data_IF_829258526636
#
_entry.id   IF_829258526636
#
_cell.length_a   1.000
_cell.length_b   1.000
_cell.length_c   1.000
_cell.angle_alpha   90.00
_cell.angle_beta   90.00
_cell.angle_gamma   90.00
#
_symmetry.space_group_name_H-M   'P 1'
#
loop_
_entity.id
_entity.type
_entity.pdbx_description
1 polymer ?
#
# COMPACT_ATOMS: atom_id res chain seq x y z
N UNK A 1 -8.42 -20.85 16.19
CA UNK A 1 -9.82 -21.32 15.61
C UNK A 1 -10.43 -19.94 15.46
N UNK A 2 -10.88 -19.12 16.39
CA UNK A 2 -11.13 -18.08 16.18
C UNK A 2 -11.00 -17.18 15.37
N UNK A 3 -9.79 -16.83 15.33
CA UNK A 3 -9.13 -15.61 13.84
C UNK A 3 -9.37 -16.10 12.98
N UNK A 4 -9.67 -17.19 12.11
CA UNK A 4 -10.46 -17.73 10.89
C UNK A 4 -11.38 -17.54 10.56
N UNK A 5 -12.26 -17.99 11.38
CA UNK A 5 -13.85 -17.69 11.51
C UNK A 5 -14.22 -16.07 11.22
N UNK A 6 -13.32 -15.14 11.95
CA UNK A 6 -13.54 -13.93 11.55
C UNK A 6 -13.06 -13.48 10.35
N UNK A 7 -11.84 -13.84 9.92
CA UNK A 7 -11.44 -13.87 8.47
C UNK A 7 -12.40 -13.85 8.15
N UNK A 8 -12.87 -15.20 7.76
CA UNK A 8 -13.61 -16.03 6.54
C UNK A 8 -14.96 -15.38 6.64
N UNK A 9 -15.75 -15.04 7.24
CA UNK A 9 -17.21 -13.61 7.39
C UNK A 9 -16.41 -12.30 7.12
N UNK A 10 -15.86 -12.01 7.55
CA UNK A 10 -14.87 -10.65 6.74
C UNK A 10 -14.73 -10.55 5.52
N UNK A 11 -14.01 -11.79 5.05
CA UNK A 11 -14.01 -11.88 3.96
C UNK A 11 -14.81 -11.73 2.78
N UNK A 12 -16.26 -12.72 2.99
CA UNK A 12 -17.58 -12.87 2.52
C UNK A 12 -18.22 -11.82 2.54
N UNK A 13 -18.23 -10.99 3.36
CA UNK A 13 -18.68 -9.59 3.08
C UNK A 13 -18.06 -8.60 2.48
N UNK A 14 -16.81 -8.42 1.96
CA UNK A 14 -16.36 -7.21 1.51
C UNK A 14 -16.43 -7.88 0.00
N UNK A 15 -16.35 -9.50 0.24
CA UNK A 15 -16.11 -9.93 -1.65
C UNK A 15 -17.84 -9.36 -1.89
N UNK A 16 -18.67 -9.89 -1.19
CA UNK A 16 -20.52 -9.29 -1.59
C UNK A 16 -20.51 -7.70 -1.83
N UNK A 17 -19.38 -6.98 -1.59
CA UNK A 17 -19.47 -5.56 -2.03
C UNK A 17 -19.44 -4.95 -3.09
N UNK A 18 -20.61 -4.62 -3.85
CA UNK A 18 -20.47 -3.90 -5.13
C UNK A 18 -18.83 -3.08 -5.60
N UNK A 19 -18.50 -2.31 -4.81
CA UNK A 19 -17.69 -1.37 -4.41
C UNK A 19 -16.36 -1.90 -4.76
N UNK A 20 -16.12 -2.94 -3.96
CA UNK A 20 -14.57 -4.11 -4.20
C UNK A 20 -14.50 -4.38 -5.51
N UNK A 21 -15.75 -4.64 -6.19
CA UNK A 21 -15.66 -5.67 -7.66
C UNK A 21 -15.69 -4.07 -8.35
N UNK A 22 -16.13 -3.30 -8.45
CA UNK A 22 -15.90 -2.09 -9.50
C UNK A 22 -14.40 -1.41 -9.00
N UNK A 23 -13.63 -1.46 -8.15
CA UNK A 23 -12.65 -1.34 -7.90
C UNK A 23 -11.35 -2.13 -8.84
N UNK A 24 -11.83 -3.33 -8.67
CA UNK A 24 -10.97 -4.71 -8.63
C UNK A 24 -11.09 -4.67 -10.68
N UNK A 25 -12.71 -4.19 -10.92
CA UNK A 25 -12.80 -3.87 -12.47
C UNK A 25 -12.07 -2.77 -12.97
N UNK A 26 -11.67 -1.74 -12.33
CA UNK A 26 -10.76 -0.47 -12.60
C UNK A 26 -9.67 -0.89 -12.75
N UNK A 27 -8.79 -1.45 -11.69
CA UNK A 27 -7.69 -1.42 -11.52
C UNK A 27 -7.12 -2.78 -12.38
N UNK A 28 -7.82 -3.70 -12.74
CA UNK A 28 -7.80 -4.79 -14.12
C UNK A 28 -7.80 -3.71 -15.58
N UNK A 29 -8.67 -3.19 -15.56
CA UNK A 29 -8.64 -2.69 -17.13
C UNK A 29 -7.44 -1.87 -16.97
N UNK A 30 -7.00 -0.72 -15.83
CA UNK A 30 -5.76 -0.22 -15.98
C UNK A 30 -4.57 -1.18 -16.00
N UNK A 31 -4.44 -2.24 -15.49
CA UNK A 31 -3.34 -3.13 -15.87
C UNK A 31 -2.83 -3.69 -16.96
N UNK A 32 -3.98 -4.00 -17.63
CA UNK A 32 -4.26 -4.55 -18.83
C UNK A 32 -3.71 -3.15 -19.90
N UNK A 33 -4.45 -2.36 -19.44
CA UNK A 33 -4.05 -0.81 -20.53
C UNK A 33 -2.49 -0.60 -20.36
N UNK A 34 -1.98 -0.63 -19.64
CA UNK A 34 -0.65 -0.46 -19.25
C UNK A 34 0.63 -2.19 -19.97
N UNK A 35 0.02 -2.82 -20.08
CA UNK A 35 0.52 -3.99 -20.38
C UNK A 35 0.15 -4.50 -21.93
N UNK A 36 -0.42 -4.26 -22.41
CA UNK A 36 -1.05 -3.61 -23.91
C UNK A 36 0.32 -2.62 -24.51
N UNK A 37 -0.23 -1.05 -23.77
CA UNK A 37 0.69 -0.56 -24.58
C UNK A 37 2.31 0.05 -24.10
N UNK A 38 2.88 -0.93 -23.46
CA UNK A 38 3.73 -1.33 -23.20
C UNK A 38 4.56 -2.27 -23.92
N UNK A 39 3.94 -3.03 -24.55
CA UNK A 39 4.46 -3.68 -26.00
C UNK A 39 5.06 -2.69 -27.08
N UNK A 40 4.19 -1.40 -26.91
CA UNK A 40 4.65 -0.72 -28.61
C UNK A 40 5.60 0.32 -28.19
N UNK A 41 6.24 0.13 -27.18
CA UNK A 41 7.51 0.79 -26.88
C UNK A 41 8.81 0.15 -26.97
N UNK A 42 9.21 0.30 -28.21
CA UNK A 42 10.63 -0.07 -29.08
C UNK A 42 11.75 0.46 -28.56
N UNK A 43 11.98 1.11 -27.42
CA UNK A 43 12.85 1.68 -27.00
C UNK A 43 13.90 0.75 -26.49
N UNK A 44 14.95 -0.03 -26.95
CA UNK A 44 16.03 -0.80 -26.81
C UNK A 44 16.53 -0.67 -25.23
N UNK A 45 16.21 -0.24 -24.15
CA UNK A 45 16.58 -0.44 -22.92
C UNK A 45 15.83 -1.93 -22.22
N UNK A 46 16.19 -2.74 -22.08
CA UNK A 46 15.49 -3.68 -20.92
C UNK A 46 15.61 -2.91 -19.92
N UNK A 47 14.62 -2.62 -18.89
CA UNK A 47 15.07 -1.59 -17.74
C UNK A 47 13.69 -1.09 -17.47
N UNK A 48 13.62 -0.40 -16.36
CA UNK A 48 12.96 0.33 -16.04
C UNK A 48 12.61 1.95 -16.89
N UNK A 49 11.34 1.64 -17.95
CA UNK A 49 10.90 2.59 -18.73
C UNK A 49 10.09 3.47 -18.20
N UNK A 50 9.57 4.63 -19.20
CA UNK A 50 8.41 5.57 -18.79
C UNK A 50 7.09 5.25 -18.60
N UNK A 51 6.82 3.74 -19.40
CA UNK A 51 5.51 3.48 -18.98
C UNK A 51 5.59 2.75 -17.55
N UNK A 52 6.42 1.77 -17.25
CA UNK A 52 7.21 1.22 -16.17
C UNK A 52 6.95 2.08 -15.14
N UNK A 53 7.35 3.26 -15.18
CA UNK A 53 7.14 4.39 -14.34
C UNK A 53 6.16 4.86 -14.17
N UNK A 54 5.10 5.04 -15.16
CA UNK A 54 3.76 6.06 -15.05
C UNK A 54 2.80 4.31 -14.60
N UNK A 55 3.07 3.14 -14.79
CA UNK A 55 2.66 2.24 -13.46
C UNK A 55 2.83 2.54 -12.49
N UNK A 56 3.94 2.19 -11.90
CA UNK A 56 4.29 2.48 -10.68
C UNK A 56 3.54 3.50 -10.02
N UNK A 57 3.66 4.93 -10.68
CA UNK A 57 2.65 6.57 -10.30
C UNK A 57 1.10 5.38 -9.74
N UNK A 58 0.92 5.09 -11.00
CA UNK A 58 -0.85 4.74 -10.58
C UNK A 58 -1.07 3.82 -9.51
N UNK A 59 -0.05 2.97 -9.16
CA UNK A 59 -0.22 1.97 -7.94
C UNK A 59 0.18 2.83 -6.55
N UNK A 60 1.18 3.69 -6.96
CA UNK A 60 1.36 4.74 -5.87
C UNK A 60 -0.18 5.46 -5.05
N UNK A 61 -0.57 6.21 -6.43
CA UNK A 61 -1.41 6.73 -6.13
C UNK A 61 -3.09 5.95 -5.60
N UNK A 62 -3.51 5.28 -6.64
CA UNK A 62 -4.55 4.20 -6.11
C UNK A 62 -4.23 3.21 -4.86
N UNK A 63 -3.79 2.45 -5.31
CA UNK A 63 -3.83 1.32 -4.10
C UNK A 63 -3.78 1.83 -1.99
N UNK A 64 -2.85 3.14 -1.99
CA UNK A 64 -3.05 3.55 -0.66
C UNK A 64 -4.57 3.96 -0.48
N UNK A 65 -5.10 4.52 -1.68
CA UNK A 65 -6.64 5.37 -1.49
C UNK A 65 -7.05 4.42 -0.83
N UNK A 66 -7.24 3.04 -1.43
CA UNK A 66 -8.38 2.19 -1.34
C UNK A 66 -7.98 1.35 -0.49
N UNK A 67 -6.76 1.11 -0.19
CA UNK A 67 -6.33 0.21 0.83
C UNK A 67 -7.06 1.08 2.51
N UNK A 68 -6.50 2.17 2.58
CA UNK A 68 -7.64 3.58 3.69
C UNK A 68 -9.03 3.31 3.57
N UNK A 69 -9.56 3.61 2.40
CA UNK A 69 -10.60 3.85 2.24
C UNK A 69 -11.45 1.90 2.76
N UNK A 70 -11.06 1.08 1.96
CA UNK A 70 -12.06 -0.08 2.35
C UNK A 70 -11.81 -0.45 3.68
N UNK A 71 -10.60 -0.18 4.24
CA UNK A 71 -10.55 -0.71 6.14
C UNK A 71 -10.96 0.24 6.59
N UNK A 72 -10.80 1.20 7.45
CA UNK A 72 -11.30 2.34 7.49
C UNK A 72 -12.82 2.82 7.72
N UNK A 73 -13.30 2.29 6.60
CA UNK A 73 -15.05 2.89 6.14
C UNK A 73 -15.53 1.40 6.41
N UNK A 74 -14.96 0.29 6.47
CA UNK A 74 -15.39 -1.16 7.53
C UNK A 74 -15.45 -0.90 8.55
N UNK A 75 -14.71 -0.74 9.36
CA UNK A 75 -14.17 -0.31 10.60
C UNK A 75 -14.62 0.83 11.30
N UNK A 76 -15.38 1.51 10.95
CA UNK A 76 -16.08 2.70 11.22
C UNK A 76 -17.06 2.69 10.87
N UNK A 77 -17.95 2.22 10.25
CA UNK A 77 -19.52 1.80 9.99
C UNK A 77 -19.83 0.33 10.71
N UNK A 78 -18.73 -0.42 11.24
CA UNK A 78 -19.35 -1.49 12.36
C UNK A 78 -19.11 -0.53 13.87
N UNK A 79 -18.40 0.07 13.89
CA UNK A 79 -18.38 1.02 15.15
C UNK A 79 -19.69 1.59 14.87
N UNK A 80 -20.14 2.41 13.65
CA UNK A 80 -21.40 3.31 13.58
C UNK A 80 -22.50 2.36 13.79
N UNK A 81 -22.84 0.97 13.38
CA UNK A 81 -23.92 0.40 13.59
C UNK A 81 -23.99 -0.46 14.73
N UNK A 82 -22.91 -0.34 16.01
CA UNK A 82 -22.88 -0.78 17.39
C UNK A 82 -22.39 -2.73 16.70
N UNK A 83 -21.67 -2.89 15.70
CA UNK A 83 -21.55 -4.17 15.52
C UNK A 83 -20.33 -4.63 16.05
N UNK A 84 -19.37 -3.90 16.59
CA UNK A 84 -18.22 -4.17 17.17
C UNK A 84 -18.53 -4.23 18.74
N UNK A 85 -19.82 -3.77 19.25
CA UNK A 85 -20.02 -3.46 20.83
C UNK A 85 -20.23 -5.29 21.07
N UNK A 86 -21.56 -6.13 19.91
CA UNK A 86 -22.10 -7.08 20.02
C UNK A 86 -21.00 -8.40 19.68
N UNK A 87 -19.98 -8.14 19.22
CA UNK A 87 -18.55 -8.90 18.96
C UNK A 87 -17.91 -9.07 20.32
N UNK A 88 -17.56 -8.29 20.83
CA UNK A 88 -17.19 -7.89 22.07
C UNK A 88 -17.65 -8.41 23.19
N UNK A 89 -19.07 -8.67 23.26
CA UNK A 89 -19.85 -9.59 23.90
C UNK A 89 -19.38 -10.72 24.06
N UNK A 90 -18.93 -11.38 23.00
CA UNK A 90 -18.67 -12.92 22.85
C UNK A 90 -17.09 -13.02 23.36
N UNK A 91 -17.09 -13.99 24.06
CA UNK A 91 -15.40 -14.52 25.29
C UNK A 91 -14.33 -14.75 24.21
N UNK A 92 -14.12 -13.48 23.29
CA UNK A 92 -13.03 -13.25 22.27
C UNK A 92 -11.84 -12.01 22.52
N UNK A 93 -10.71 -12.33 22.73
CA UNK A 93 -10.00 -11.45 23.12
C UNK A 93 -9.79 -9.98 22.09
N UNK A 94 -10.18 -8.60 21.90
CA UNK A 94 -10.19 -8.16 20.80
C UNK A 94 -9.03 -7.67 19.81
N UNK A 95 -7.81 -8.25 20.25
CA UNK A 95 -6.61 -8.33 19.56
C UNK A 95 -6.75 -9.51 18.36
N UNK A 96 -7.30 -10.85 18.66
CA UNK A 96 -7.74 -11.36 17.94
C UNK A 96 -8.64 -10.81 16.36
N UNK A 97 -10.08 -10.41 17.50
CA UNK A 97 -11.22 -9.73 16.39
C UNK A 97 -10.31 -9.31 15.36
N UNK A 98 -9.41 -7.77 15.69
CA UNK A 98 -9.17 -6.89 15.16
C UNK A 98 -7.85 -7.90 13.88
N UNK A 99 -6.77 -8.59 14.42
CA UNK A 99 -6.00 -9.48 13.54
C UNK A 99 -6.91 -10.22 12.27
N UNK A 100 -8.09 -11.12 12.98
CA UNK A 100 -9.15 -11.44 11.72
C UNK A 100 -9.25 -10.50 11.15
N UNK A 101 -10.31 -9.78 11.24
CA UNK A 101 -10.69 -8.90 10.20
C UNK A 101 -9.32 -8.04 9.40
N UNK A 102 -8.08 -7.46 9.98
CA UNK A 102 -7.17 -7.25 9.14
C UNK A 102 -6.45 -8.46 8.08
N UNK A 103 -6.72 -9.73 8.56
CA UNK A 103 -6.51 -10.68 7.14
C UNK A 103 -7.29 -10.90 6.01
N UNK A 104 -8.55 -10.55 6.73
CA UNK A 104 -9.96 -11.01 5.87
C UNK A 104 -10.12 -9.35 4.77
N UNK A 105 -9.59 -8.80 4.71
CA UNK A 105 -9.37 -7.39 4.52
C UNK A 105 -8.18 -7.60 3.66
N UNK A 106 -7.44 -7.44 4.20
CA UNK A 106 -6.15 -8.22 3.62
C UNK A 106 -6.04 -9.14 2.27
N UNK A 107 -6.70 -10.03 2.73
CA UNK A 107 -6.97 -10.95 1.67
C UNK A 107 -8.07 -10.85 0.33
N UNK A 108 -8.91 -10.42 0.93
CA UNK A 108 -9.67 -9.71 -0.36
C UNK A 108 -9.03 -8.50 -1.05
N UNK A 109 -8.60 -7.71 -0.83
CA UNK A 109 -7.34 -6.64 -1.36
C UNK A 109 -6.68 -7.67 -2.01
N UNK A 110 -5.86 -8.79 -1.61
CA UNK A 110 -4.76 -9.76 -2.10
C UNK A 110 -5.45 -10.00 -3.32
N UNK A 111 -6.66 -10.55 -3.05
CA UNK A 111 -7.13 -11.47 -4.19
C UNK A 111 -7.87 -10.47 -5.52
N UNK A 112 -8.16 -9.20 -5.59
CA UNK A 112 -8.46 -8.30 -6.60
C UNK A 112 -7.50 -7.94 -6.98
N UNK A 113 -6.39 -7.71 -6.67
CA UNK A 113 -4.92 -7.37 -7.42
C UNK A 113 -4.20 -8.78 -7.84
N UNK A 114 -4.58 -10.08 -7.31
CA UNK A 114 -4.19 -11.17 -7.72
C UNK A 114 -4.83 -10.96 -9.33
N UNK A 115 -6.01 -11.24 -8.95
CA UNK A 115 -7.21 -11.18 -10.48
C UNK A 115 -6.57 -10.02 -12.00
N UNK A 116 -6.50 -8.65 -11.05
CA UNK A 116 -5.65 -7.60 -11.92
C UNK A 116 -4.82 -8.04 -12.83
N UNK A 117 -3.46 -8.32 -11.62
CA UNK A 117 -1.93 -8.56 -12.08
C UNK A 117 -2.63 -9.86 -13.45
N UNK A 118 -2.80 -10.77 -12.90
CA UNK A 118 -3.38 -12.31 -13.60
C UNK A 118 -3.86 -12.21 -15.09
N UNK A 119 -4.62 -11.10 -15.09
CA UNK A 119 -5.40 -10.34 -16.46
C UNK A 119 -4.66 -9.91 -17.46
N UNK A 120 -3.74 -8.87 -16.77
CA UNK A 120 -2.78 -8.74 -17.02
C UNK A 120 -1.10 -9.68 -18.05
N UNK A 121 -1.54 -10.19 -16.99
CA UNK A 121 -0.42 -11.33 -17.63
C UNK A 121 -0.85 -12.03 -18.30
N UNK A 122 -2.24 -12.54 -18.46
CA UNK A 122 -2.94 -13.12 -19.48
C UNK A 122 -3.20 -12.07 -20.89
N UNK A 123 -3.10 -11.07 -21.19
CA UNK A 123 -3.09 -10.14 -22.07
C UNK A 123 -1.84 -9.86 -22.75
N UNK A 124 -0.82 -9.86 -21.94
CA UNK A 124 0.58 -9.87 -22.37
C UNK A 124 0.99 -10.80 -23.01
N UNK A 125 0.31 -12.76 -22.96
CA UNK A 125 0.03 -13.71 -23.42
C UNK A 125 0.23 -13.34 -24.60
N UNK A 126 -1.79 -13.24 -24.67
CA UNK A 126 -2.44 -12.97 -26.47
C UNK A 126 -1.61 -12.24 -27.18
N UNK A 127 -0.79 -10.90 -27.07
CA UNK A 127 0.04 -10.02 -27.70
C UNK A 127 1.11 -10.85 -27.85
N UNK A 128 1.61 -11.57 -27.76
CA UNK A 128 2.98 -11.86 -27.76
C UNK A 128 4.11 -11.26 -26.95
N UNK A 129 4.29 -10.67 -25.98
CA UNK A 129 4.62 -9.08 -25.40
C UNK A 129 5.73 -9.52 -24.95
N UNK A 130 6.96 -8.60 -25.20
CA UNK A 130 8.60 -9.07 -25.14
C UNK A 130 8.79 -8.61 -23.47
N UNK A 131 7.74 -8.04 -22.95
CA UNK A 131 8.08 -7.92 -21.55
C UNK A 131 7.98 -8.18 -20.46
N UNK A 132 8.98 -7.93 -19.48
CA UNK A 132 9.76 -8.89 -18.83
C UNK A 132 9.16 -9.43 -17.59
N UNK A 133 8.47 -10.81 -17.61
CA UNK A 133 7.22 -11.12 -16.62
C UNK A 133 8.06 -10.86 -14.90
N UNK A 134 9.20 -11.32 -15.26
CA UNK A 134 10.03 -10.94 -13.31
C UNK A 134 9.62 -9.40 -13.41
N UNK A 135 9.53 -8.44 -14.49
CA UNK A 135 9.73 -7.13 -13.58
C UNK A 135 7.84 -7.06 -13.26
N UNK A 136 6.85 -7.67 -14.01
CA UNK A 136 5.46 -7.45 -13.10
C UNK A 136 5.72 -8.35 -12.36
N UNK A 137 5.98 -9.44 -11.87
CA UNK A 137 6.47 -10.11 -10.68
C UNK A 137 6.54 -9.24 -9.96
N UNK A 138 7.44 -8.66 -9.60
CA UNK A 138 8.20 -7.84 -8.74
C UNK A 138 7.18 -6.09 -8.37
N UNK A 139 6.27 -5.66 -9.32
CA UNK A 139 5.66 -5.00 -9.25
C UNK A 139 3.99 -5.66 -8.28
N UNK A 140 4.12 -6.40 -8.81
CA UNK A 140 2.58 -7.23 -8.18
C UNK A 140 3.36 -7.34 -6.40
N UNK A 141 4.63 -7.79 -6.30
CA UNK A 141 5.03 -7.50 -4.97
C UNK A 141 4.77 -6.78 -4.15
N UNK A 142 5.50 -5.36 -4.76
CA UNK A 142 5.25 -4.42 -3.61
C UNK A 142 4.07 -3.79 -4.23
N UNK A 143 2.72 -3.88 -4.91
CA UNK A 143 1.56 -3.28 -4.88
C UNK A 143 1.06 -4.23 -3.38
N UNK A 144 1.53 -5.56 -3.34
CA UNK A 144 0.80 -6.16 -1.94
C UNK A 144 1.27 -5.48 -0.92
N UNK A 145 3.00 -5.37 -0.81
CA UNK A 145 3.47 -4.90 0.38
C UNK A 145 2.74 -3.12 0.79
N UNK A 146 2.37 -2.71 -0.38
CA UNK A 146 2.10 -0.74 -0.27
C UNK A 146 0.47 -1.26 0.18
N UNK A 147 -0.32 -2.33 -0.17
CA UNK A 147 -1.70 -2.53 0.05
C UNK A 147 -1.62 -2.97 1.74
N UNK A 148 -0.15 -3.78 2.39
CA UNK A 148 -0.39 -4.63 3.43
C UNK A 148 -0.64 -3.12 4.47
N UNK A 149 0.67 -2.60 4.17
CA UNK A 149 1.11 -0.93 5.00
C UNK A 149 -0.28 -0.05 4.74
N UNK A 150 -0.75 0.44 4.17
CA UNK A 150 -1.73 1.16 4.20
C UNK A 150 -3.60 0.77 4.44
N UNK A 151 -3.52 -0.45 4.77
CA UNK A 151 -4.81 -1.00 5.74
C UNK A 151 -4.38 -1.50 6.68
N UNK A 152 -3.03 -1.29 7.60
CA UNK A 152 -2.61 -1.81 8.83
C UNK A 152 -2.77 0.00 9.47
N UNK A 153 -2.69 1.16 8.39
CA UNK A 153 -2.28 2.44 8.87
C UNK A 153 -4.38 3.16 9.00
N UNK A 154 -5.05 2.11 7.69
CA UNK A 154 -6.19 2.60 7.38
C UNK A 154 -7.62 1.72 8.89
N UNK A 155 -6.87 0.68 9.50
CA UNK A 155 -7.45 -0.08 10.83
C UNK A 155 -7.02 1.00 11.82
N UNK A 156 -5.90 1.61 11.94
CA UNK A 156 -6.20 2.92 12.97
C UNK A 156 -6.53 3.78 12.91
N UNK A 157 -6.85 4.01 11.71
CA UNK A 157 -8.24 5.82 11.45
C UNK A 157 -9.26 5.17 11.66
N UNK A 158 -9.57 3.67 11.26
CA UNK A 158 -10.96 3.44 11.66
C UNK A 158 -11.53 2.67 13.29
N UNK A 159 -10.37 2.70 14.29
CA UNK A 159 -10.66 2.44 15.11
C UNK A 159 -11.03 3.99 15.87
N UNK A 160 -10.23 5.01 15.30
CA UNK A 160 -9.65 6.27 16.13
C UNK A 160 -11.22 7.13 15.65
N UNK A 161 -12.06 6.80 14.17
CA UNK A 161 -13.22 7.71 14.30
C UNK A 161 -14.21 6.82 14.85
N UNK A 162 -15.40 8.03 15.14
CA UNK A 162 -16.40 7.89 15.49
C UNK A 162 -17.88 7.36 14.31
N UNK A 163 -17.79 7.75 13.30
CA UNK A 163 -18.63 7.81 12.02
C UNK A 163 -17.94 7.45 10.70
N UNK A 164 -18.90 7.08 10.16
CA UNK A 164 -17.87 6.46 8.46
C UNK A 164 -18.08 7.68 7.87
N UNK A 165 -17.80 8.93 8.01
CA UNK A 165 -17.81 10.25 6.85
C UNK A 165 -16.37 10.99 7.74
N UNK A 166 -16.49 10.63 9.50
CA UNK A 166 -15.08 10.94 9.72
C UNK A 166 -14.14 10.23 9.50
N UNK A 167 -14.27 9.03 9.14
CA UNK A 167 -13.01 7.78 8.69
C UNK A 167 -12.73 7.97 7.50
N UNK A 168 -13.45 8.50 6.52
CA UNK A 168 -13.92 9.29 5.33
C UNK A 168 -12.53 10.28 5.12
N UNK A 169 -12.81 11.30 5.80
CA UNK A 169 -12.09 12.62 5.89
C UNK A 169 -10.75 12.30 6.15
N UNK A 170 -10.40 11.61 7.35
CA UNK A 170 -8.97 11.65 7.62
C UNK A 170 -8.37 10.30 6.64
N UNK A 171 -9.25 9.22 6.79
CA UNK A 171 -8.83 8.62 4.87
C UNK A 171 -8.00 9.79 3.83
N UNK A 172 -8.82 10.26 3.36
CA UNK A 172 -8.45 11.16 2.21
C UNK A 172 -7.31 12.29 2.81
N UNK A 173 -7.42 12.47 3.72
CA UNK A 173 -5.92 13.55 4.61
C UNK A 173 -4.62 13.11 4.77
N UNK A 174 -4.76 11.68 5.42
CA UNK A 174 -3.59 10.82 5.18
C UNK A 174 -3.16 10.23 3.98
N UNK A 175 -4.35 9.99 2.90
CA UNK A 175 -3.66 9.70 1.64
C UNK A 175 -2.80 10.75 0.82
N UNK A 176 -3.54 12.08 0.79
CA UNK A 176 -3.31 12.66 0.20
C UNK A 176 -2.10 13.96 0.79
N UNK A 177 -1.80 13.87 2.19
CA UNK A 177 -0.55 13.65 2.89
C UNK A 177 0.73 12.93 2.37
N UNK A 178 0.32 11.52 2.57
CA UNK A 178 0.88 10.34 2.22
C UNK A 178 1.93 10.79 0.96
N UNK A 179 0.93 10.69 -0.32
CA UNK A 179 0.91 10.49 -1.38
C UNK A 179 1.66 12.09 -2.28
N UNK A 180 0.80 13.31 -1.82
CA UNK A 180 1.15 14.11 -2.53
C UNK A 180 1.59 15.47 -1.74
N UNK A 181 1.35 15.81 -0.51
CA UNK A 181 1.97 16.86 0.07
C UNK A 181 3.14 16.64 0.66
N UNK A 182 3.70 15.15 0.91
CA UNK A 182 5.19 14.73 1.54
C UNK A 182 6.27 15.39 0.12
N UNK A 183 5.68 15.33 -0.89
CA UNK A 183 6.79 15.25 -2.11
C UNK A 183 7.28 17.08 -2.12
N UNK A 184 5.67 17.76 -1.92
CA UNK A 184 6.08 18.99 -2.17
C UNK A 184 6.91 19.60 -0.86
N UNK A 185 6.57 19.01 0.15
CA UNK A 185 7.53 19.58 1.40
C UNK A 185 8.85 19.29 1.63
N UNK A 186 9.22 17.98 0.88
CA UNK A 186 10.60 17.48 0.88
C UNK A 186 11.32 18.25 -0.25
N UNK A 187 10.75 18.74 -1.12
CA UNK A 187 10.68 19.65 -2.44
C UNK A 187 11.53 21.02 -1.89
N UNK A 188 9.76 21.73 -1.05
CA UNK A 188 10.15 22.87 0.11
C UNK A 188 11.67 23.11 0.53
N UNK A 189 11.80 21.38 1.61
CA UNK A 189 12.72 21.95 2.66
C UNK A 189 14.37 21.54 1.42
N UNK A 190 14.27 20.72 0.44
CA UNK A 190 15.28 21.30 -0.24
C UNK A 190 15.96 21.89 -1.36
N UNK A 191 15.11 23.52 -1.07
CA UNK A 191 15.62 24.48 -1.42
C UNK A 191 16.17 25.32 -0.48
N UNK A 192 15.95 25.08 0.54
CA UNK A 192 16.01 25.87 1.51
C UNK A 192 17.81 25.16 2.25
N UNK A 193 17.75 24.00 2.15
CA UNK A 193 18.47 22.89 3.30
C UNK A 193 20.11 23.54 2.07
N UNK A 194 21.23 23.58 2.86
CA UNK A 194 22.86 23.43 2.73
C UNK A 194 23.14 22.04 1.73
N UNK A 195 23.61 22.39 0.68
CA UNK A 195 23.61 21.23 -0.99
C UNK A 195 24.31 20.15 0.03
N UNK A 196 25.43 19.97 1.12
CA UNK A 196 25.95 19.25 1.35
C UNK A 196 24.65 18.34 2.50
N UNK A 197 23.38 18.59 3.07
CA UNK A 197 22.46 18.04 4.12
C UNK A 197 21.41 17.81 3.36
N UNK A 198 20.81 18.30 2.08
CA UNK A 198 20.41 17.44 0.67
C UNK A 198 20.36 15.90 0.89
N UNK A 199 21.53 15.43 0.35
CA UNK A 199 21.27 13.75 0.60
C UNK A 199 20.96 12.95 1.86
N UNK A 200 21.32 13.46 2.71
CA UNK A 200 20.70 12.73 4.09
C UNK A 200 19.41 13.23 4.40
N UNK A 201 18.94 14.52 4.13
CA UNK A 201 17.53 14.66 4.77
C UNK A 201 16.83 13.74 3.43
N UNK A 202 17.14 13.53 2.07
CA UNK A 202 16.54 12.78 1.10
C UNK A 202 16.11 11.44 2.17
N UNK A 203 17.61 11.30 2.25
CA UNK A 203 17.46 9.53 2.85
C UNK A 203 16.90 9.16 4.13
N UNK A 204 16.80 10.17 5.08
CA UNK A 204 15.66 10.04 5.88
C UNK A 204 14.12 10.14 5.59
N UNK A 205 14.19 11.12 4.76
CA UNK A 205 12.30 11.24 4.01
C UNK A 205 12.19 10.08 3.36
N UNK A 206 12.81 9.32 2.83
CA UNK A 206 12.53 7.83 2.12
C UNK A 206 11.75 7.09 3.01
N UNK A 207 12.90 6.89 4.57
CA UNK A 207 12.19 6.04 5.36
C UNK A 207 10.93 6.43 6.36
N UNK A 208 10.56 7.77 6.25
CA UNK A 208 9.50 8.58 7.03
C UNK A 208 7.91 8.49 6.23
N UNK A 209 8.15 7.63 5.15
CA UNK A 209 6.67 8.04 3.84
C UNK A 209 6.90 6.71 3.63
N UNK A 210 5.94 5.58 3.53
CA UNK A 210 6.08 4.29 3.47
C UNK A 210 5.64 4.51 1.76
N UNK A 211 5.24 5.49 1.30
CA UNK A 211 5.12 5.72 -0.28
C UNK A 211 6.46 5.50 -1.04
N UNK A 212 7.24 6.54 -0.61
CA UNK A 212 8.66 7.00 -1.12
C UNK A 212 9.22 5.66 -1.15
N UNK A 213 9.70 5.08 0.21
CA UNK A 213 10.06 3.97 0.76
C UNK A 213 9.84 3.09 -0.31
N UNK A 214 8.69 2.14 -0.52
CA UNK A 214 8.40 1.40 -1.73
C UNK A 214 8.77 1.99 -3.25
N UNK A 215 8.61 3.47 -3.76
CA UNK A 215 8.80 3.78 -4.76
C UNK A 215 10.41 3.72 -5.07
N UNK A 216 10.89 3.91 -4.01
CA UNK A 216 12.56 3.73 -4.26
C UNK A 216 13.30 2.64 -4.42
N UNK A 217 12.19 1.68 -3.16
CA UNK A 217 12.56 -0.09 -3.53
C UNK A 217 12.60 -0.79 -4.59
N UNK A 218 11.08 -0.20 -5.34
CA UNK A 218 10.83 -0.80 -6.32
C UNK A 218 11.41 -0.63 -7.62
N UNK A 219 11.72 0.89 -7.51
CA UNK A 219 12.84 1.20 -9.19
C UNK A 219 14.14 0.73 -8.65
N UNK A 220 14.71 0.48 -7.61
CA UNK A 220 16.23 0.07 -7.40
C UNK A 220 16.00 -1.68 -7.70
N UNK A 221 15.29 -1.94 -7.65
CA UNK A 221 15.04 -3.58 -7.99
C UNK A 221 14.64 -3.97 -9.24
N UNK A 222 14.01 -2.95 -10.05
CA UNK A 222 14.11 -2.98 -11.51
C UNK A 222 15.29 -1.82 -12.60
N UNK A 223 16.52 -2.19 -12.02
CA UNK A 223 17.88 -1.80 -12.65
C UNK A 223 17.52 -0.20 -13.03
N UNK A 224 16.41 0.80 -12.56
CA UNK A 224 16.00 1.71 -12.54
C UNK A 224 16.84 3.14 -11.93
N UNK A 225 17.85 2.74 -11.34
CA UNK A 225 19.06 3.31 -10.75
C UNK A 225 19.81 4.76 -11.48
N UNK A 226 19.34 5.23 -12.82
CA UNK A 226 19.86 5.88 -13.53
C UNK A 226 18.31 7.27 -13.07
N UNK A 227 17.45 6.80 -13.28
CA UNK A 227 16.20 7.80 -12.74
C UNK A 227 16.63 8.78 -11.39
N UNK A 228 17.48 8.35 -10.51
CA UNK A 228 17.34 9.45 -9.35
C UNK A 228 18.66 10.38 -9.95
N UNK A 229 19.33 10.08 -10.77
CA UNK A 229 20.38 11.20 -11.46
C UNK A 229 21.68 10.76 -10.41
N UNK A 230 22.94 11.08 -11.17
CA UNK A 230 24.27 10.97 -10.70
C UNK A 230 24.51 11.39 -9.18
N UNK A 231 24.10 12.01 -8.57
CA UNK A 231 24.12 12.63 -6.85
C UNK A 231 23.68 11.43 -6.44
N UNK A 232 22.59 10.64 -6.90
CA UNK A 232 22.27 9.74 -5.63
C UNK A 232 22.50 8.34 -6.18
N UNK A 233 23.64 8.12 -7.37
CA UNK A 233 24.68 7.14 -7.24
C UNK A 233 24.57 6.22 -5.95
N UNK A 234 25.70 7.01 -5.19
CA UNK A 234 25.83 6.67 -3.65
C UNK A 234 25.24 6.17 -2.97
N UNK A 235 24.15 6.63 -3.20
CA UNK A 235 22.65 6.49 -2.50
C UNK A 235 21.63 4.79 -3.22
N UNK A 236 22.02 4.96 -4.51
CA UNK A 236 22.20 3.37 -5.25
C UNK A 236 22.60 2.26 -4.62
N UNK A 237 24.00 2.73 -4.82
CA UNK A 237 25.55 1.60 -4.05
C UNK A 237 24.52 1.32 -2.68
N UNK A 238 24.46 1.89 -1.79
CA UNK A 238 24.18 1.47 -0.23
C UNK A 238 23.01 0.91 -0.73
N UNK A 239 22.03 1.44 -1.08
CA UNK A 239 20.92 0.74 -0.98
C UNK A 239 20.27 -0.33 -1.35
N UNK A 240 21.64 -0.86 -2.66
CA UNK A 240 21.66 -2.63 -2.83
C UNK A 240 22.40 -3.42 -2.32
N UNK A 241 23.38 -2.80 -1.23
CA UNK A 241 24.52 -3.50 -0.68
C UNK A 241 23.01 -3.90 0.65
N UNK A 242 23.77 -5.42 1.10
CA UNK A 242 23.31 -5.87 1.98
C UNK A 242 22.45 -5.37 3.22
N UNK A 243 23.06 -4.16 4.16
CA UNK A 243 22.39 -3.05 4.77
C UNK A 243 21.30 -2.37 4.70
N UNK A 244 21.26 -1.87 3.09
CA UNK A 244 19.93 -0.76 2.56
C UNK A 244 19.17 -1.73 2.93
N UNK A 245 19.14 -3.10 1.67
CA UNK A 245 18.23 -4.05 1.42
C UNK A 245 17.24 -4.18 3.42
N UNK A 246 17.97 -4.63 4.16
CA UNK A 246 17.81 -5.06 5.58
C UNK A 246 17.04 -3.82 6.21
N UNK A 247 17.70 -2.72 5.97
CA UNK A 247 16.84 -1.05 6.43
C UNK A 247 15.67 -1.09 5.38
N UNK A 248 15.58 -1.44 4.28
CA UNK A 248 14.05 -1.38 3.70
C UNK A 248 12.84 -2.42 4.55
N UNK A 249 13.56 -3.60 3.91
CA UNK A 249 12.45 -4.95 5.43
C UNK A 249 12.10 -3.80 6.50
N UNK A 250 13.16 -3.49 7.45
CA UNK A 250 13.20 -3.19 8.71
C UNK A 250 11.59 -2.64 8.92
N UNK A 251 12.05 -1.14 7.99
CA UNK A 251 11.37 0.05 7.73
C UNK A 251 9.86 -0.52 7.28
N UNK A 252 9.72 -0.76 6.60
CA UNK A 252 8.08 -2.08 6.01
C UNK A 252 7.47 -2.60 7.04
N UNK A 253 8.32 -3.67 7.97
CA UNK A 253 7.88 -3.76 8.85
C UNK A 253 7.67 -2.89 10.48
N UNK A 254 7.94 -1.82 10.45
CA UNK A 254 7.78 -1.12 11.25
C UNK A 254 6.34 0.03 11.01
N UNK A 255 6.09 0.08 9.64
CA UNK A 255 5.09 0.45 9.10
C UNK A 255 4.14 -0.03 8.75
N UNK A 256 4.01 -1.27 8.84
CA UNK A 256 3.40 -2.78 8.87
C UNK A 256 2.90 -2.89 9.96
N UNK A 257 3.56 -3.12 11.48
CA UNK A 257 3.64 -3.57 12.43
C UNK A 257 2.89 -2.42 13.60
N UNK A 258 3.88 -1.18 13.78
CA UNK A 258 3.26 0.02 14.55
C UNK A 258 1.70 0.13 14.50
N UNK A 259 0.72 0.66 13.45
CA UNK A 259 -0.69 0.92 13.27
C UNK A 259 -1.39 0.02 13.88
N UNK A 260 -0.56 -1.48 13.36
CA UNK A 260 -1.28 -2.22 13.98
C UNK A 260 -1.65 -2.65 14.99
N UNK A 261 -0.67 -1.84 16.32
CA UNK A 261 -0.25 -2.03 17.30
C UNK A 261 -0.59 -1.26 18.04
N UNK A 262 -0.53 -0.25 17.68
CA UNK A 262 -1.84 1.46 18.17
C UNK A 262 -3.09 0.89 18.01
N UNK A 263 -3.28 0.44 17.02
CA UNK A 263 -4.88 0.43 16.70
C UNK A 263 -5.09 -0.72 17.94
N UNK A 264 -4.56 -2.43 17.77
CA UNK A 264 -5.04 -2.63 19.61
C UNK A 264 -4.99 -2.21 20.69
N UNK A 265 -4.29 -1.58 20.73
CA UNK A 265 -3.92 -0.80 22.26
C UNK A 265 -5.27 -0.04 22.36
N UNK A 266 -5.39 1.16 21.65
CA UNK A 266 -6.34 1.99 21.48
C UNK A 266 -8.01 1.01 21.57
N UNK A 267 -8.28 -0.08 20.92
CA UNK A 267 -9.00 -0.74 20.93
C UNK A 267 -9.28 -1.41 22.70
N UNK A 268 -8.22 -1.89 23.22
CA UNK A 268 -8.16 -2.29 24.34
C UNK A 268 -8.82 -0.86 25.90
N UNK A 269 -8.49 0.22 25.35
CA UNK A 269 -8.46 1.27 26.04
C UNK A 269 -10.04 1.64 26.51
N UNK A 270 -10.84 1.64 24.90
CA UNK A 270 -11.83 1.90 24.57
C UNK A 270 -13.39 1.29 25.48
N UNK A 271 -12.22 0.05 25.21
CA UNK A 271 -13.37 -0.98 26.36
C UNK A 271 -13.54 -1.23 28.16
N UNK A 272 -12.30 -0.37 28.16
CA UNK A 272 -12.56 0.08 30.09
C UNK A 272 -13.13 1.00 30.27
N UNK A 273 -13.56 2.09 29.20
CA UNK A 273 -14.30 3.61 29.78
C UNK A 273 -15.64 3.30 29.10
N UNK A 274 -15.93 2.27 29.31
CA UNK A 274 -17.74 1.97 28.76
C UNK A 274 -18.35 0.82 29.75
#
# INVERSE_FOLDING_TARGET
MAIYHVSRQQLTLILRSKWLTSFGILFTVLAVMVAYFGHSGHSGFEGFNRMTASLLNLNLMLIPLISLLIGSLFLAGEKEDRGLTLMLTYPLHPRTILIGKYIGLFVAVWSVLTFAYGAAVLVMYLINSTASITSLLLFYLFSILLAAVFLSLSMLIGISSKTRFQALGVSLIVWAFAVLFYEFIVMGLSLIAAKQLILPMFTVSIFLNPVELIRVWAILSMDGAAVFGPKLYDLTIWANGLIGQLLFVLSVIFWFVTPILLSSFLLNRGISDE
#
